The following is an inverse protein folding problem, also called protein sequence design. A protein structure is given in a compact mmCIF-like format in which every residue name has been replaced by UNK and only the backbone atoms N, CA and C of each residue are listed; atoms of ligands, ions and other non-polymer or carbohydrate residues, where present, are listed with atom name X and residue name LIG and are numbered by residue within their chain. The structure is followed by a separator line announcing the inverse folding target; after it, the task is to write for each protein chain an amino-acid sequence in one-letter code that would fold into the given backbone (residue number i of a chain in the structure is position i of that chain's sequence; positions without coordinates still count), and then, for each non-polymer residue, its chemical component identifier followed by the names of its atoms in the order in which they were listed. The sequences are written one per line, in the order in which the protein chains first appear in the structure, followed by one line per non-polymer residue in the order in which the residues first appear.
data_IF_633682572044
#
_entry.id   IF_633682572044
#
_cell.length_a   1.000
_cell.length_b   1.000
_cell.length_c   1.000
_cell.angle_alpha   90.00
_cell.angle_beta   90.00
_cell.angle_gamma   90.00
#
_symmetry.space_group_name_H-M   'P 1'
#
loop_
_entity.id
_entity.type
_entity.pdbx_description
1 polymer ?
#
# COMPACT_ATOMS: atom_id res chain seq x y z
N UNK A 1 -7.23 4.69 16.53
CA UNK A 1 -7.10 4.09 14.97
C UNK A 1 -5.77 3.64 14.25
N UNK A 2 -6.63 2.31 14.07
CA UNK A 2 -4.93 1.60 14.08
C UNK A 2 -4.56 1.87 12.37
N UNK A 3 -2.73 1.41 12.26
CA UNK A 3 -2.37 1.80 11.37
C UNK A 3 -1.89 0.64 10.87
N UNK A 4 -1.49 0.64 9.66
CA UNK A 4 -0.20 -0.48 9.15
C UNK A 4 1.13 -0.51 8.86
N UNK A 5 2.03 -0.61 9.37
CA UNK A 5 3.65 0.35 9.03
C UNK A 5 4.50 -0.97 8.20
N UNK A 6 5.03 -1.03 7.40
CA UNK A 6 5.45 -1.61 6.49
C UNK A 6 6.67 -1.04 6.73
N UNK A 7 7.61 -1.38 7.86
CA UNK A 7 8.85 -1.02 8.30
C UNK A 7 9.97 -0.60 7.72
N UNK A 8 10.24 -2.36 6.68
CA UNK A 8 11.07 -2.53 5.67
C UNK A 8 11.10 -1.82 4.56
N UNK A 9 9.81 -1.43 4.41
CA UNK A 9 9.38 -0.23 3.07
C UNK A 9 9.92 0.48 3.07
N UNK A 10 9.56 1.85 4.38
CA UNK A 10 9.46 2.78 4.88
C UNK A 10 8.34 3.19 4.86
N UNK A 11 6.69 2.77 4.98
CA UNK A 11 6.06 3.58 4.53
C UNK A 11 4.89 3.06 5.59
N UNK A 12 3.69 3.86 5.72
CA UNK A 12 2.52 3.07 6.60
C UNK A 12 1.56 3.59 5.73
N UNK A 13 0.29 2.78 6.55
CA UNK A 13 -1.30 3.34 5.60
C UNK A 13 -1.93 3.13 6.90
N UNK A 14 -2.62 4.57 7.13
CA UNK A 14 -3.63 4.61 8.46
C UNK A 14 -4.49 3.71 7.71
N UNK A 15 -5.14 2.79 8.45
CA UNK A 15 -6.25 1.79 7.72
C UNK A 15 -7.80 2.74 8.21
N UNK A 16 -8.25 2.61 6.55
CA UNK A 16 -10.05 3.30 6.59
C UNK A 16 -10.56 2.36 7.64
N UNK A 17 -12.48 3.01 8.11
CA UNK A 17 -12.94 2.37 8.83
C UNK A 17 -13.18 1.04 8.26
N UNK A 18 -13.25 0.06 9.26
CA UNK A 18 -13.77 -1.56 8.90
C UNK A 18 -12.92 -2.30 8.67
N UNK A 19 -11.40 -1.40 7.63
CA UNK A 19 -10.18 -1.90 7.75
C UNK A 19 -9.79 -3.00 9.02
N UNK A 20 -9.42 -2.49 9.63
CA UNK A 20 -8.22 -3.50 10.94
C UNK A 20 -9.30 -4.46 11.40
N UNK A 21 -10.64 -4.70 11.47
CA UNK A 21 -11.15 -6.06 11.68
C UNK A 21 -11.08 -7.00 10.93
N UNK A 22 -10.97 -6.73 9.58
CA UNK A 22 -11.75 -7.29 8.40
C UNK A 22 -10.55 -8.07 7.53
N UNK A 23 -9.13 -7.46 7.60
CA UNK A 23 -8.11 -7.54 6.32
C UNK A 23 -7.51 -7.98 6.69
N UNK A 24 -6.37 -8.84 5.85
CA UNK A 24 -5.13 -9.23 5.70
C UNK A 24 -4.08 -8.50 4.73
N UNK A 25 -3.03 -8.91 5.85
CA UNK A 25 -2.02 -8.53 4.38
C UNK A 25 -0.85 -8.93 4.25
N UNK A 26 -0.34 -9.56 3.22
CA UNK A 26 0.59 -10.20 2.68
C UNK A 26 1.22 -9.76 1.07
N UNK A 27 2.84 -9.67 2.24
CA UNK A 27 4.12 -8.99 1.68
C UNK A 27 4.95 -9.66 0.48
N UNK A 28 4.75 -9.58 -0.96
CA UNK A 28 5.57 -10.24 -1.55
C UNK A 28 6.78 -9.42 -1.71
N UNK A 29 8.46 -9.57 -2.32
CA UNK A 29 9.35 -9.25 -2.72
C UNK A 29 9.66 -9.87 -3.55
N UNK A 30 10.13 -9.03 -4.47
CA UNK A 30 11.18 -10.22 -5.80
C UNK A 30 11.68 -9.23 -6.80
N UNK A 31 12.34 -9.08 -7.27
CA UNK A 31 13.49 -8.41 -8.24
C UNK A 31 13.28 -6.60 -7.57
N UNK A 32 12.66 -5.22 -8.33
CA UNK A 32 13.23 -4.15 -7.87
C UNK A 32 11.60 -4.13 -7.30
N UNK A 33 10.55 -4.61 -6.84
CA UNK A 33 9.48 -4.50 -6.56
C UNK A 33 9.17 -5.42 -4.85
N UNK A 34 8.10 -4.61 -4.34
CA UNK A 34 7.89 -5.35 -2.97
C UNK A 34 6.77 -4.73 -2.77
N UNK A 35 5.88 -5.57 -2.47
CA UNK A 35 4.39 -5.33 -2.70
C UNK A 35 3.37 -5.69 -1.49
N UNK A 36 2.72 -4.94 -0.61
CA UNK A 36 1.60 -5.25 0.19
C UNK A 36 0.55 -5.62 -0.24
N UNK A 37 0.18 -6.45 -0.59
CA UNK A 37 -1.57 -7.00 -0.80
C UNK A 37 -2.30 -7.21 0.49
N UNK A 38 -3.43 -5.71 0.41
CA UNK A 38 -4.42 -6.07 1.77
C UNK A 38 -5.33 -6.67 0.85
N UNK A 39 -6.14 -8.00 1.52
CA UNK A 39 -6.88 -8.71 0.94
C UNK A 39 -8.18 -9.07 2.39
N UNK A 40 -9.61 -9.40 2.08
CA UNK A 40 -10.31 -10.08 2.95
C UNK A 40 -10.68 -11.28 2.27
N UNK A 41 -10.75 -12.55 3.17
CA UNK A 41 -11.65 -13.89 2.90
C UNK A 41 -12.70 -14.09 3.09
N UNK A 42 -13.23 -14.41 2.26
CA UNK A 42 -14.60 -14.63 2.02
C UNK A 42 -14.83 -16.26 1.81
N UNK A 43 -15.36 -17.03 2.71
CA UNK A 43 -15.74 -17.91 2.09
C UNK A 43 -14.64 -18.70 2.06
N UNK A 44 -14.11 -19.45 1.14
CA UNK A 44 -12.57 -20.24 0.84
C UNK A 44 -12.01 -19.34 -0.57
N UNK A 45 -12.39 -18.13 -0.74
CA UNK A 45 -11.89 -17.40 -1.75
C UNK A 45 -11.34 -15.74 -0.85
N UNK A 46 -10.08 -15.81 -1.06
CA UNK A 46 -9.66 -14.34 -1.11
C UNK A 46 -9.73 -12.84 -1.63
N UNK A 47 -10.03 -12.42 -1.60
CA UNK A 47 -10.60 -11.30 -2.61
C UNK A 47 -9.44 -9.55 -2.19
N UNK A 48 -8.64 -9.85 -3.49
CA UNK A 48 -7.60 -8.62 -3.18
C UNK A 48 -8.38 -7.34 -2.91
N UNK A 49 -8.04 -6.37 -2.18
CA UNK A 49 -8.27 -4.88 -2.15
C UNK A 49 -7.45 -3.72 -2.56
N UNK A 50 -6.83 -3.75 -2.51
CA UNK A 50 -5.76 -2.49 -2.39
C UNK A 50 -3.68 -2.96 -2.71
N UNK A 51 -3.44 -2.61 -3.04
CA UNK A 51 -2.06 -3.21 -3.43
C UNK A 51 -1.06 -2.15 -3.53
N UNK A 52 -0.04 -2.01 -2.59
CA UNK A 52 0.95 -0.67 -2.23
C UNK A 52 2.26 -1.61 -2.73
N UNK A 53 3.56 -0.72 -3.74
CA UNK A 53 3.70 -1.68 -4.04
C UNK A 53 5.00 -0.17 -4.11
N UNK A 54 6.63 -0.87 -3.59
CA UNK A 54 7.65 0.40 -3.49
C UNK A 54 8.51 -0.28 -5.17
N UNK A 55 9.19 0.73 -6.00
CA UNK A 55 9.53 0.44 -7.10
C UNK A 55 11.32 0.83 -7.04
N UNK A 56 11.91 -0.11 -7.19
CA UNK A 56 13.12 0.32 -7.25
C UNK A 56 13.71 0.34 -8.36
N UNK A 57 15.17 0.53 -9.00
CA UNK A 57 16.10 0.09 -10.12
C UNK A 57 15.21 1.35 -11.58
N UNK A 58 16.32 0.68 -12.67
CA UNK A 58 16.08 1.68 -13.73
C UNK A 58 14.88 1.97 -14.13
N UNK A 59 13.78 0.74 -14.37
CA UNK A 59 12.85 0.65 -14.81
C UNK A 59 11.54 1.63 -13.83
N UNK A 60 11.59 2.02 -13.04
CA UNK A 60 11.13 2.42 -11.79
C UNK A 60 9.69 3.16 -12.50
N UNK A 61 9.60 4.42 -13.33
CA UNK A 61 9.37 5.36 -13.53
C UNK A 61 8.48 4.30 -15.08
N UNK A 62 8.49 3.59 -15.45
CA UNK A 62 7.82 3.19 -16.49
C UNK A 62 6.71 2.01 -15.37
N UNK A 63 7.71 1.37 -15.03
CA UNK A 63 6.57 0.47 -14.21
C UNK A 63 4.83 1.23 -12.90
N UNK A 64 5.89 2.14 -12.77
CA UNK A 64 4.93 3.60 -11.66
C UNK A 64 3.25 3.75 -13.02
N UNK A 65 3.84 4.02 -13.96
CA UNK A 65 2.75 4.61 -14.46
C UNK A 65 1.79 3.31 -15.40
N UNK A 66 1.87 2.14 -15.16
CA UNK A 66 1.47 1.16 -15.77
C UNK A 66 -0.40 1.21 -15.44
N UNK A 67 -1.14 0.86 -16.07
CA UNK A 67 -2.90 0.85 -16.10
C UNK A 67 -3.13 0.58 -14.63
N UNK A 68 -4.03 1.44 -14.17
CA UNK A 68 -4.37 0.68 -12.80
C UNK A 68 -3.84 1.31 -11.47
N UNK A 69 -2.59 1.96 -12.05
CA UNK A 69 -1.63 2.53 -10.57
C UNK A 69 -1.68 4.09 -10.76
N UNK A 70 -1.39 4.24 -9.23
CA UNK A 70 -1.54 5.92 -8.73
C UNK A 70 -0.37 6.17 -8.05
N UNK A 71 0.38 7.10 -8.43
CA UNK A 71 1.76 7.07 -7.76
C UNK A 71 1.09 7.66 -6.08
N UNK A 72 1.69 7.18 -5.13
CA UNK A 72 1.45 7.94 -3.88
C UNK A 72 2.81 8.78 -3.38
N UNK A 73 3.65 8.63 -3.51
CA UNK A 73 4.83 9.61 -3.00
C UNK A 73 6.24 8.78 -4.08
N UNK A 74 7.10 9.41 -3.73
CA UNK A 74 8.95 9.64 -3.96
C UNK A 74 9.80 9.47 -3.19
N UNK A 75 10.17 8.84 -3.12
CA UNK A 75 11.45 9.33 -1.85
C UNK A 75 13.20 8.89 -2.22
N UNK A 76 13.84 9.54 -2.73
CA UNK A 76 15.31 9.01 -2.78
C UNK A 76 14.94 8.26 -4.37
N UNK A 77 15.36 6.64 -4.49
CA UNK A 77 15.27 6.39 -5.76
C UNK A 77 14.08 5.31 -5.79
N UNK A 78 13.14 5.53 -5.03
CA UNK A 78 11.81 4.80 -4.77
C UNK A 78 10.27 5.35 -5.33
N UNK A 79 9.68 4.85 -6.09
CA UNK A 79 8.47 4.98 -5.76
C UNK A 79 7.76 4.52 -5.55
N UNK A 80 6.36 5.17 -4.68
CA UNK A 80 5.13 4.30 -3.90
C UNK A 80 4.15 4.45 -5.29
N UNK A 81 3.61 3.60 -5.11
CA UNK A 81 2.65 3.13 -5.91
C UNK A 81 1.14 2.60 -5.32
N UNK A 82 0.26 3.02 -5.60
CA UNK A 82 -1.02 2.19 -5.46
C UNK A 82 -1.77 1.51 -6.58
N UNK A 83 -2.71 0.70 -6.21
CA UNK A 83 -3.73 0.23 -6.81
C UNK A 83 -4.85 -0.57 -6.30
N UNK A 84 -5.51 -0.26 -6.71
CA UNK A 84 -7.12 -0.69 -6.10
C UNK A 84 -7.92 -1.96 -6.67
N UNK A 85 -7.61 -3.04 -6.12
CA UNK A 85 -7.91 -4.34 -7.00
C UNK A 85 -9.40 -4.68 -6.78
N UNK A 86 -9.94 -5.36 -7.23
CA UNK A 86 -11.39 -5.98 -7.91
C UNK A 86 -12.06 -5.78 -6.69
N UNK A 87 -11.49 -7.07 -5.40
CA UNK A 87 -12.39 -7.12 -4.25
C UNK A 87 -13.18 -5.66 -3.65
N UNK A 88 -12.39 -4.45 -3.43
CA UNK A 88 -12.87 -2.81 -3.68
C UNK A 88 -13.94 -2.79 -4.09
N UNK A 89 -14.19 -2.82 -5.25
CA UNK A 89 -15.46 -2.65 -6.14
C UNK A 89 -16.55 -2.56 -4.87
N UNK A 90 -17.24 -3.67 -4.72
CA UNK A 90 -17.94 -4.30 -4.08
C UNK A 90 -18.60 -4.31 -2.49
N UNK A 91 -17.05 -3.72 -1.81
CA UNK A 91 -16.86 -4.09 -0.53
C UNK A 91 -17.64 -3.14 0.49
N UNK A 92 -18.36 -3.01 0.95
CA UNK A 92 -19.14 -1.63 1.93
C UNK A 92 -18.00 -1.10 2.73
N UNK A 93 -16.44 -1.46 2.78
CA UNK A 93 -15.61 -0.08 3.51
C UNK A 93 -14.89 -0.13 1.86
N UNK A 94 -14.93 0.00 1.14
CA UNK A 94 -14.46 0.30 -0.18
C UNK A 94 -13.86 1.78 -0.25
N UNK A 95 -12.74 1.98 -0.70
CA UNK A 95 -11.90 3.07 -1.00
C UNK A 95 -11.57 3.49 -1.96
N UNK A 96 -11.71 4.92 -1.78
CA UNK A 96 -11.23 5.58 -3.41
C UNK A 96 -9.56 6.07 -3.31
N UNK A 97 -9.19 5.92 -4.62
CA UNK A 97 -7.21 6.39 -4.46
C UNK A 97 -7.15 7.70 -3.95
N UNK A 98 -8.18 8.59 -4.21
CA UNK A 98 -7.66 9.81 -3.07
C UNK A 98 -7.98 10.06 -1.13
N UNK A 99 -8.51 8.77 -0.77
CA UNK A 99 -8.64 7.86 0.27
C UNK A 99 -7.28 7.17 0.83
N UNK A 100 -6.86 6.47 -0.18
CA UNK A 100 -5.39 5.73 0.17
C UNK A 100 -4.60 7.04 0.30
N UNK A 101 -4.35 8.01 -0.75
CA UNK A 101 -3.35 9.25 -0.47
C UNK A 101 -3.46 9.54 0.62
N UNK A 102 -4.17 10.03 1.11
CA UNK A 102 -4.70 10.21 2.45
C UNK A 102 -3.76 9.83 3.34
N UNK A 103 -4.12 8.49 3.42
CA UNK A 103 -3.66 7.55 4.46
C UNK A 103 -2.20 6.90 4.56
N UNK A 104 -1.85 7.27 3.09
CA UNK A 104 -0.37 6.95 3.16
C UNK A 104 0.67 7.57 3.70
N UNK A 105 1.88 7.33 4.34
CA UNK A 105 2.85 7.90 4.50
C UNK A 105 4.15 7.64 4.49
N UNK A 106 5.22 8.41 4.51
CA UNK A 106 6.46 7.59 4.56
C UNK A 106 6.78 7.90 6.07
N UNK A 107 7.81 6.85 6.26
CA UNK A 107 8.30 6.29 7.56
C UNK A 107 9.65 7.30 7.04
N UNK A 108 10.09 8.13 7.87
CA UNK A 108 11.00 9.54 7.76
C UNK A 108 12.76 8.98 8.79
N UNK A 109 13.34 9.20 8.61
CA UNK A 109 14.51 8.76 9.34
C UNK A 109 14.83 10.51 10.23
N UNK A 110 13.62 11.13 10.21
CA UNK A 110 13.68 12.38 11.31
C UNK A 110 12.85 11.51 12.25
N UNK A 111 11.52 10.99 12.02
CA UNK A 111 10.54 10.72 12.52
C UNK A 111 11.02 9.62 13.58
N UNK A 112 12.36 8.33 13.13
CA UNK A 112 12.74 7.55 13.89
C UNK A 112 13.49 8.26 15.07
N UNK A 113 14.38 9.19 14.56
CA UNK A 113 15.60 10.33 15.16
C UNK A 113 14.85 10.98 16.55
N UNK A 114 13.06 11.62 16.11
CA UNK A 114 13.02 12.35 17.10
C UNK A 114 12.59 11.41 18.64
N UNK A 115 12.14 9.66 18.75
CA UNK A 115 12.50 8.46 19.55
C UNK A 115 13.62 9.08 20.74
N UNK A 116 14.79 9.31 20.24
CA UNK A 116 15.84 9.51 20.85
C UNK A 116 15.47 10.86 22.00
#
# INVERSE_FOLDING_TARGET
MSTYHAVEDGWYLRLPEGWAENIQAARTSGGEETAVTFYVEQDTTAAGLLRITALSGADRERQAVRSGRFILSRNGGVIYVGELLKGNEDWKYSVTEDQVRSAFGLITREWSAGDN
#
